data_IF_304356059909
#
_entry.id   IF_304356059909
#
_cell.length_a   1.000
_cell.length_b   1.000
_cell.length_c   1.000
_cell.angle_alpha   90.00
_cell.angle_beta   90.00
_cell.angle_gamma   90.00
#
_symmetry.space_group_name_H-M   'P 1'
#
loop_
_entity.id
_entity.type
_entity.pdbx_description
1 polymer ?
#
# COMPACT_ATOMS: atom_id res chain seq x y z
N UNK A 1 2.19 5.11 11.66
CA UNK A 1 0.76 4.71 12.40
C UNK A 1 0.65 4.48 13.69
N UNK A 2 1.48 4.34 14.76
CA UNK A 2 1.22 4.53 16.23
C UNK A 2 1.41 6.02 16.74
N UNK A 3 1.99 6.86 16.01
CA UNK A 3 1.37 8.00 16.41
C UNK A 3 0.10 8.51 16.24
N UNK A 4 -0.32 8.33 14.63
CA UNK A 4 -2.12 8.72 14.74
C UNK A 4 -2.85 8.08 15.91
N UNK A 5 -2.56 6.90 15.60
CA UNK A 5 -3.69 5.91 16.80
C UNK A 5 -3.84 6.44 18.35
N UNK A 6 -2.56 6.93 18.71
CA UNK A 6 -1.95 7.36 20.46
C UNK A 6 -2.76 8.79 20.17
N UNK A 7 -3.12 9.54 19.16
CA UNK A 7 -3.55 10.76 18.73
C UNK A 7 -5.07 10.84 18.76
N UNK A 8 -5.64 9.44 18.91
CA UNK A 8 -7.28 9.29 18.40
C UNK A 8 -7.60 9.14 17.16
N UNK A 9 -6.63 9.41 16.31
CA UNK A 9 -6.48 8.98 14.66
C UNK A 9 -7.08 7.58 14.40
N UNK A 10 -8.50 7.09 14.05
CA UNK A 10 -8.50 5.57 13.25
C UNK A 10 -8.15 5.52 12.21
N UNK A 11 -7.85 6.63 11.05
CA UNK A 11 -8.04 6.27 9.73
C UNK A 11 -6.58 7.20 9.60
N UNK A 12 -5.90 6.48 8.56
CA UNK A 12 -4.98 7.06 7.90
C UNK A 12 -4.19 6.37 6.44
N UNK A 13 -4.18 7.72 5.72
CA UNK A 13 -4.39 7.15 4.18
C UNK A 13 -2.45 7.92 4.20
N UNK A 14 -2.27 6.83 3.11
CA UNK A 14 -0.97 6.83 2.16
C UNK A 14 -1.19 6.66 0.59
N UNK A 15 -0.08 6.66 0.00
CA UNK A 15 0.11 6.27 -1.60
C UNK A 15 0.03 5.33 -1.65
N UNK A 16 0.92 4.28 -0.49
CA UNK A 16 1.83 3.13 -0.80
C UNK A 16 2.14 2.39 0.35
N UNK A 17 1.55 1.57 0.80
CA UNK A 17 2.29 1.17 2.01
C UNK A 17 3.70 -0.11 1.31
N UNK A 18 4.82 -0.34 3.22
CA UNK A 18 5.85 -0.76 2.31
C UNK A 18 5.31 -2.42 2.62
N UNK A 19 6.76 -3.09 2.04
CA UNK A 19 5.87 -4.75 1.86
C UNK A 19 7.19 -5.65 1.91
N UNK A 20 7.35 -6.62 1.54
CA UNK A 20 8.31 -7.71 1.15
C UNK A 20 9.33 -7.03 -0.27
N UNK A 21 10.23 -7.33 -0.08
CA UNK A 21 11.13 -6.84 -1.39
C UNK A 21 11.26 -7.93 -2.51
N UNK A 22 12.04 -7.67 -3.16
CA UNK A 22 11.97 -8.89 -4.66
C UNK A 22 13.08 -9.35 -4.14
N UNK A 23 12.83 -10.45 -3.75
CA UNK A 23 14.02 -11.20 -3.10
C UNK A 23 14.35 -11.22 -2.08
N UNK A 24 12.95 -10.97 -0.81
CA UNK A 24 13.26 -10.85 0.38
C UNK A 24 13.25 -12.45 1.18
N UNK A 25 12.69 -13.72 0.03
CA UNK A 25 12.58 -14.55 0.70
C UNK A 25 13.89 -15.31 1.24
N UNK A 26 15.41 -14.51 0.83
CA UNK A 26 16.48 -14.51 0.85
C UNK A 26 17.11 -13.93 1.90
N UNK A 27 17.02 -12.46 1.40
CA UNK A 27 17.77 -11.04 1.72
C UNK A 27 17.03 -10.68 3.30
N UNK A 28 15.63 -11.48 3.65
CA UNK A 28 14.73 -11.00 4.70
C UNK A 28 14.14 -9.72 4.53
N UNK A 29 14.76 -8.52 3.21
CA UNK A 29 14.14 -7.08 3.16
C UNK A 29 12.84 -7.24 3.21
N UNK A 30 12.03 -6.83 4.59
CA UNK A 30 10.76 -6.65 4.88
C UNK A 30 10.80 -5.42 5.13
N UNK A 31 9.28 -4.96 5.33
CA UNK A 31 9.06 -3.57 5.70
C UNK A 31 8.91 -3.37 6.99
N UNK A 32 9.44 -2.89 8.08
CA UNK A 32 8.46 -2.66 8.89
C UNK A 32 7.02 -2.29 9.22
N UNK A 33 6.31 -1.41 8.48
CA UNK A 33 5.36 -1.20 8.04
C UNK A 33 4.28 -2.43 8.23
N UNK A 34 4.66 -3.52 7.66
CA UNK A 34 3.85 -4.42 8.25
C UNK A 34 3.96 -5.17 9.35
N UNK A 35 4.87 -5.26 10.15
CA UNK A 35 4.54 -5.45 11.69
C UNK A 35 4.23 -4.72 12.76
N UNK A 36 3.96 -3.13 12.08
CA UNK A 36 3.44 -1.85 12.48
C UNK A 36 1.64 -2.41 12.41
N UNK A 37 1.80 -2.51 10.66
CA UNK A 37 0.52 -3.17 10.61
C UNK A 37 -0.16 -4.06 11.53
N UNK A 38 0.53 -5.14 12.12
CA UNK A 38 0.13 -5.98 12.60
C UNK A 38 -0.60 -6.11 14.33
N UNK A 39 0.01 -4.65 14.88
CA UNK A 39 0.15 -3.83 16.25
C UNK A 39 -1.06 -2.92 16.05
N UNK A 40 -0.70 -2.16 15.15
CA UNK A 40 -1.68 -1.08 15.58
C UNK A 40 -2.72 -0.75 14.89
N UNK A 41 -3.95 -0.54 16.03
CA UNK A 41 -5.41 -0.88 15.39
C UNK A 41 -5.98 0.25 14.39
N UNK A 42 -5.56 0.37 13.64
CA UNK A 42 -5.81 2.26 12.89
C UNK A 42 -5.78 1.32 11.26
N UNK A 43 -6.93 2.07 10.92
CA UNK A 43 -7.54 1.70 9.60
C UNK A 43 -6.38 2.53 7.93
N UNK A 44 -5.67 1.95 7.52
CA UNK A 44 -5.15 2.68 6.31
C UNK A 44 -5.82 2.22 5.51
N UNK A 45 -5.65 3.51 4.40
CA UNK A 45 -6.44 3.50 3.35
C UNK A 45 -4.98 3.41 2.40
N UNK A 46 -5.10 2.84 1.17
CA UNK A 46 -3.61 2.93 0.68
C UNK A 46 -4.20 2.60 -1.03
N UNK A 47 -3.28 2.56 -2.46
CA UNK A 47 -3.58 2.36 -3.57
C UNK A 47 -2.48 0.95 -3.60
N UNK A 48 -2.48 0.35 -2.50
CA UNK A 48 -2.16 -0.88 -2.43
C UNK A 48 -0.29 -1.13 -1.68
N UNK A 49 0.49 -1.86 -2.18
CA UNK A 49 2.12 -2.27 -1.69
C UNK A 49 2.43 -1.27 -3.03
N UNK A 50 3.57 -0.78 -2.72
CA UNK A 50 4.81 0.21 -3.75
C UNK A 50 5.24 -0.38 -4.63
N UNK A 51 5.07 0.04 -6.20
CA UNK A 51 5.22 -0.62 -6.97
C UNK A 51 6.52 -1.48 -7.40
N UNK A 52 7.68 -0.98 -6.49
CA UNK A 52 8.92 -1.73 -6.23
C UNK A 52 8.80 -3.01 -6.03
N UNK A 53 8.14 -3.16 -5.23
CA UNK A 53 7.69 -4.22 -3.67
C UNK A 53 6.91 -5.68 -4.35
N UNK A 54 7.28 -6.57 -3.58
CA UNK A 54 6.77 -7.83 -4.13
C UNK A 54 5.11 -8.05 -3.24
N UNK A 55 3.97 -8.26 -4.51
CA UNK A 55 2.94 -8.33 -4.10
C UNK A 55 2.42 -9.28 -3.46
N UNK A 56 2.45 -10.44 -4.08
CA UNK A 56 2.11 -11.70 -3.39
C UNK A 56 2.94 -12.03 -2.33
N UNK A 57 4.18 -12.18 -1.89
CA UNK A 57 4.45 -12.48 -0.75
C UNK A 57 4.11 -11.11 0.34
N UNK A 58 3.90 -9.77 0.15
CA UNK A 58 3.37 -8.77 0.78
C UNK A 58 1.92 -9.41 1.22
N UNK A 59 1.16 -9.78 0.44
CA UNK A 59 0.08 -10.21 1.06
C UNK A 59 -0.09 -11.68 1.79
N UNK A 60 0.60 -12.52 1.45
CA UNK A 60 1.32 -13.69 3.07
C UNK A 60 1.46 -13.30 3.46
N UNK A 61 2.12 -12.47 3.79
CA UNK A 61 3.14 -12.01 5.20
C UNK A 61 2.25 -11.17 6.14
N UNK A 62 1.05 -10.44 5.31
CA UNK A 62 -0.10 -9.60 6.17
C UNK A 62 -1.31 -10.50 6.58
N UNK A 63 -0.99 -11.50 5.60
CA UNK A 63 -2.49 -12.64 6.18
C UNK A 63 -1.43 -13.69 7.16
N UNK A 64 -0.46 -13.81 7.38
CA UNK A 64 0.22 -14.29 8.75
C UNK A 64 0.19 -13.76 9.77
N UNK A 65 0.72 -12.56 9.47
CA UNK A 65 0.48 -11.79 10.68
C UNK A 65 -1.32 -11.59 10.93
N UNK A 66 -1.97 -12.00 10.38
CA UNK A 66 -3.74 -11.71 10.78
C UNK A 66 -4.33 -10.43 10.54
N UNK A 67 -3.42 -9.25 9.76
CA UNK A 67 -3.85 -8.19 9.31
C UNK A 67 -4.90 -8.39 8.02
N UNK A 68 -6.18 -7.60 8.68
CA UNK A 68 -7.09 -8.13 7.55
C UNK A 68 -7.13 -6.60 6.09
N UNK A 69 -7.10 -7.61 4.64
CA UNK A 69 -6.44 -6.88 3.79
C UNK A 69 -8.11 -7.09 2.72
N UNK A 70 -8.47 -5.69 2.12
CA UNK A 70 -9.74 -5.49 1.42
C UNK A 70 -9.45 -5.11 0.42
N UNK A 71 -9.87 -5.25 -0.63
CA UNK A 71 -9.92 -4.04 -1.80
C UNK A 71 -10.75 -3.73 -2.24
N UNK A 72 -11.05 -2.45 -2.22
CA UNK A 72 -12.35 -1.31 -2.25
C UNK A 72 -12.71 -1.26 -3.89
N UNK A 73 -14.14 -1.37 -4.08
CA UNK A 73 -14.64 -1.37 -4.96
C UNK A 73 -15.35 -2.56 -5.91
N UNK A 74 -15.68 -2.51 -7.17
CA UNK A 74 -16.50 -3.35 -7.51
C UNK A 74 -15.77 -5.13 -7.62
N UNK A 75 -14.34 -4.80 -7.62
CA UNK A 75 -13.19 -6.09 -7.84
C UNK A 75 -12.59 -6.14 -6.51
N UNK A 76 -12.34 -7.06 -6.41
CA UNK A 76 -11.08 -8.09 -5.64
C UNK A 76 -9.82 -7.76 -6.46
N UNK A 77 -9.50 -6.88 -7.45
CA UNK A 77 -7.93 -6.86 -7.46
C UNK A 77 -7.29 -6.00 -6.84
N UNK A 78 -6.00 -6.47 -6.31
CA UNK A 78 -5.63 -5.74 -5.09
C UNK A 78 -4.76 -5.13 -6.06
N UNK A 79 -4.44 -3.19 -6.08
CA UNK A 79 -3.98 -2.21 -6.50
C UNK A 79 -2.38 -2.68 -6.12
N UNK A 80 -2.01 -2.14 -7.13
CA UNK A 80 0.03 -2.23 -7.69
C UNK A 80 0.28 -0.93 -7.30
N UNK A 81 -0.56 0.27 -6.84
CA UNK A 81 0.70 2.04 -6.98
C UNK A 81 0.42 2.04 -7.74
N UNK A 82 1.83 2.17 -8.92
CA UNK A 82 1.18 3.27 -10.12
C UNK A 82 0.91 2.13 -11.18
N UNK A 83 0.74 0.62 -10.65
CA UNK A 83 0.58 0.17 -12.39
C UNK A 83 -0.89 -0.43 -12.23
N UNK A 84 -1.29 -0.41 -13.53
CA UNK A 84 -2.68 -0.56 -13.88
C UNK A 84 -3.25 -2.17 -13.65
N UNK A 85 -2.22 -2.83 -13.13
CA UNK A 85 -2.88 -4.57 -12.98
C UNK A 85 -1.75 -4.92 -11.78
N UNK A 86 -2.03 -5.67 -10.43
CA UNK A 86 -1.06 -6.57 -10.28
C UNK A 86 -1.15 -7.69 -10.47
N UNK A 87 -2.40 -8.30 -10.78
CA UNK A 87 -2.36 -9.96 -11.21
C UNK A 87 -3.09 -10.70 -9.57
N UNK A 88 -2.77 -10.00 -8.71
CA UNK A 88 -3.49 -10.44 -7.39
C UNK A 88 -4.48 -10.26 -6.97
N UNK A 89 -5.06 -10.84 -5.93
CA UNK A 89 -6.56 -10.48 -5.24
C UNK A 89 -6.08 -10.22 -3.96
N UNK A 90 -7.10 -9.61 -3.86
CA UNK A 90 -7.61 -9.12 -2.31
C UNK A 90 -7.96 -10.44 -1.53
N UNK A 91 -8.00 -10.51 -0.07
CA UNK A 91 -8.57 -11.73 0.64
C UNK A 91 -9.89 -11.42 0.97
N UNK A 92 -10.32 -9.93 0.96
CA UNK A 92 -11.53 -9.37 1.43
C UNK A 92 -12.02 -8.53 -0.18
N UNK A 93 -13.04 -8.29 0.25
CA UNK A 93 -13.37 -7.09 -0.57
C UNK A 93 -14.57 -6.18 -0.05
N UNK A 94 -14.64 -4.68 -0.31
CA UNK A 94 -15.53 -4.30 0.38
C UNK A 94 -16.14 -2.98 -1.28
N UNK A 95 -17.50 -3.11 -1.10
CA UNK A 95 -17.61 -2.38 -1.99
C UNK A 95 -18.44 -1.17 -2.02
N UNK A 96 -18.89 -0.69 -0.70
CA UNK A 96 -19.69 0.51 0.01
C UNK A 96 -18.69 1.20 0.57
N UNK A 97 -18.86 2.47 0.96
CA UNK A 97 -18.33 3.71 2.11
C UNK A 97 -18.93 3.11 3.57
N UNK A 98 -20.61 2.69 3.70
CA UNK A 98 -20.83 2.05 4.54
C UNK A 98 -20.17 0.61 5.28
N UNK A 99 -19.65 -0.22 4.57
CA UNK A 99 -19.12 -1.40 4.55
C UNK A 99 -17.76 -1.48 5.51
N UNK A 100 -17.11 -0.25 4.49
CA UNK A 100 -15.72 0.52 4.68
C UNK A 100 -15.42 0.99 6.35
N UNK A 101 -17.02 1.37 6.75
CA UNK A 101 -16.84 2.54 7.83
C UNK A 101 -17.43 1.09 8.87
N UNK A 102 -18.32 -0.17 8.86
CA UNK A 102 -18.80 -0.60 9.70
C UNK A 102 -17.28 -1.40 10.08
N UNK A 103 -16.54 -1.93 9.21
CA UNK A 103 -15.36 -2.90 9.06
C UNK A 103 -14.70 -1.60 9.85
N UNK A 104 -14.05 -0.51 10.31
CA UNK A 104 -13.23 0.21 10.50
C UNK A 104 -14.13 0.46 12.24
N UNK A 105 -15.25 0.19 12.22
CA UNK A 105 -16.01 0.47 13.65
C UNK A 105 -15.34 -0.61 14.31
N UNK A 106 -15.78 -2.17 13.99
CA UNK A 106 -15.70 -3.25 13.89
C UNK A 106 -14.04 -3.47 15.07
N UNK A 107 -13.59 -2.85 13.98
CA UNK A 107 -12.06 -2.92 14.28
C UNK A 107 -11.52 -2.37 15.56
N UNK A 108 -12.30 -1.10 15.92
CA UNK A 108 -11.93 -0.38 17.43
C UNK A 108 -12.43 -1.35 18.97
N UNK A 109 -13.14 -2.54 18.30
CA UNK A 109 -14.03 -3.70 19.52
C UNK A 109 -12.58 -4.64 19.87
N UNK A 110 -12.14 -4.84 19.12
CA UNK A 110 -10.66 -6.05 19.53
C UNK A 110 -10.33 -6.45 18.01
N UNK A 111 -10.50 -6.11 17.10
CA UNK A 111 -10.01 -6.81 15.64
C UNK A 111 -9.00 -6.15 15.26
N UNK A 112 -7.76 -6.91 14.64
CA UNK A 112 -6.34 -6.93 13.82
C UNK A 112 -6.52 -5.85 13.06
N UNK A 113 -5.87 -4.72 12.56
CA UNK A 113 -5.93 -3.53 11.44
C UNK A 113 -6.46 -4.28 10.37
N UNK A 114 -6.89 -3.14 9.39
CA UNK A 114 -7.55 -3.10 8.32
C UNK A 114 -6.96 -2.17 7.02
N UNK A 115 -6.30 -2.80 6.32
CA UNK A 115 -5.82 -2.08 5.16
C UNK A 115 -7.05 -1.99 3.97
N UNK A 116 -7.63 -0.90 4.17
CA UNK A 116 -8.51 -0.50 2.73
C UNK A 116 -7.45 -0.35 1.38
N UNK A 117 -7.51 -1.32 0.47
CA UNK A 117 -6.42 -1.18 -1.07
C UNK A 117 -7.71 -1.05 -1.51
N UNK A 118 -7.40 0.84 -2.68
CA UNK A 118 -8.22 1.59 -3.27
C UNK A 118 -7.82 1.54 -4.82
N UNK A 119 -8.34 0.75 -5.75
CA UNK A 119 -8.19 0.72 -7.27
C UNK A 119 -8.74 2.01 -7.36
N UNK A 120 -8.30 3.31 -7.36
CA UNK A 120 -9.59 4.28 -7.80
C UNK A 120 -8.68 5.58 -7.92
N UNK A 121 -9.05 6.50 -8.92
CA UNK A 121 -8.97 7.95 -9.38
C UNK A 121 -8.88 8.80 -8.15
N UNK A 122 -9.06 8.82 -6.94
CA UNK A 122 -8.46 9.45 -5.73
C UNK A 122 -7.37 9.98 -5.57
N UNK A 123 -6.24 8.55 -5.72
CA UNK A 123 -5.29 8.95 -5.36
C UNK A 123 -4.35 8.24 -6.41
N UNK A 124 -4.37 8.23 -7.58
CA UNK A 124 -3.94 7.91 -8.86
C UNK A 124 -4.56 7.97 -10.01
N UNK A 125 -4.65 9.20 -10.44
CA UNK A 125 -5.61 9.71 -11.58
C UNK A 125 -4.64 8.66 -12.98
N UNK A 126 -5.31 8.26 -13.82
CA UNK A 126 -5.46 7.13 -14.64
C UNK A 126 -4.53 7.42 -16.03
N UNK A 127 -4.17 9.30 -16.03
CA UNK A 127 -3.48 9.69 -16.73
C UNK A 127 -2.02 9.30 -16.24
N UNK A 128 -1.92 9.17 -15.37
CA UNK A 128 -0.44 9.09 -14.42
C UNK A 128 0.07 7.22 -14.63
N UNK A 129 -0.62 6.78 -14.90
CA UNK A 129 -0.76 5.29 -14.75
C UNK A 129 0.87 5.25 -15.29
N UNK A 130 1.23 4.25 -14.62
CA UNK A 130 2.93 3.96 -15.07
C UNK A 130 2.41 2.86 -16.51
N UNK A 131 3.07 2.97 -17.41
CA UNK A 131 2.67 1.41 -18.41
C UNK A 131 3.75 0.03 -18.05
N UNK A 132 3.12 -1.12 -17.65
CA UNK A 132 4.23 -2.28 -17.18
C UNK A 132 5.10 -2.32 -17.70
N UNK A 133 5.39 -1.78 -19.62
CA UNK A 133 6.80 -2.40 -19.93
C UNK A 133 8.00 -1.42 -19.19
N UNK A 134 7.35 0.14 -18.82
CA UNK A 134 8.49 0.72 -17.89
C UNK A 134 9.22 0.42 -16.77
N UNK A 135 7.66 -0.02 -15.94
CA UNK A 135 7.94 -0.21 -14.73
C UNK A 135 8.93 -1.54 -14.25
N UNK A 136 9.41 -2.18 -15.32
CA UNK A 136 10.35 -3.53 -15.53
C UNK A 136 11.33 -2.85 -15.51
N UNK A 137 11.60 -2.14 -16.43
CA UNK A 137 13.14 -1.36 -16.86
C UNK A 137 13.24 -0.56 -15.89
N UNK A 138 12.68 0.01 -14.85
CA UNK A 138 13.19 1.40 -14.37
C UNK A 138 13.17 0.99 -13.03
N UNK A 139 12.86 -0.40 -12.78
CA UNK A 139 13.15 -1.00 -11.22
C UNK A 139 14.36 -1.80 -11.89
N UNK A 140 14.82 -2.24 -12.81
CA UNK A 140 16.15 -3.03 -13.52
C UNK A 140 16.89 -1.62 -13.49
N UNK A 141 16.66 -0.53 -14.08
CA UNK A 141 17.63 0.34 -14.07
C UNK A 141 18.13 0.96 -13.06
N UNK A 142 16.94 1.57 -11.61
CA UNK A 142 17.75 1.95 -10.30
C UNK A 142 18.07 0.76 -9.79
N UNK A 143 18.04 -0.62 -10.10
CA UNK A 143 19.03 -1.47 -9.43
C UNK A 143 20.45 -1.26 -9.86
N UNK A 144 20.81 -0.95 -10.99
CA UNK A 144 22.27 -0.67 -11.26
C UNK A 144 22.94 0.38 -11.23
N UNK A 145 22.02 1.66 -10.83
CA UNK A 145 22.72 2.99 -10.49
C UNK A 145 22.58 3.43 -8.98
N UNK A 146 22.16 2.31 -7.90
CA UNK A 146 22.62 3.02 -6.59
C UNK A 146 23.09 3.62 -5.71
N UNK A 147 24.38 3.72 -6.76
CA UNK A 147 25.23 4.38 -6.42
C UNK A 147 25.89 5.84 -7.01
N UNK A 148 25.29 6.21 -8.45
CA UNK A 148 25.74 7.51 -9.07
C UNK A 148 24.39 8.14 -9.36
N UNK A 149 23.06 8.08 -9.26
CA UNK A 149 21.83 8.66 -9.63
C UNK A 149 22.08 10.46 -8.70
N UNK A 150 21.66 11.11 -9.64
CA UNK A 150 22.00 13.03 -9.28
C UNK A 150 20.70 12.97 -8.50
N UNK A 151 20.52 14.28 -7.60
CA UNK A 151 20.17 14.50 -6.78
C UNK A 151 18.62 15.25 -7.11
N UNK A 152 18.14 15.09 -8.04
CA UNK A 152 17.02 15.80 -8.82
C UNK A 152 15.76 15.12 -9.14
N UNK A 153 15.77 13.92 -8.23
CA UNK A 153 14.72 12.72 -8.48
C UNK A 153 14.33 12.38 -6.55
N UNK A 154 14.49 13.31 -5.99
CA UNK A 154 13.74 13.29 -4.48
C UNK A 154 12.95 14.30 -4.44
N UNK A 155 13.14 15.12 -5.02
CA UNK A 155 12.39 16.29 -4.54
C UNK A 155 11.22 16.97 -5.58
N UNK A 156 10.29 15.98 -5.42
CA UNK A 156 9.08 16.63 -5.66
C UNK A 156 7.52 16.36 -4.79
N UNK A 157 8.05 15.97 -3.36
CA UNK A 157 7.20 16.55 -1.98
C UNK A 157 6.76 17.62 -1.69
N UNK A 158 7.55 18.68 -2.07
CA UNK A 158 7.60 20.18 -1.38
C UNK A 158 7.18 20.99 -2.73
N UNK A 159 5.64 21.38 -2.91
CA UNK A 159 5.07 23.17 -3.36
C UNK A 159 4.25 22.42 -4.25
N UNK A 160 2.91 22.60 -4.06
CA UNK A 160 2.01 23.38 -3.98
C UNK A 160 0.65 23.30 -3.53
N UNK A 161 0.75 24.37 -2.65
CA UNK A 161 -0.72 25.18 -1.73
C UNK A 161 -0.96 26.51 -2.73
N UNK A 162 -1.90 26.76 -3.09
CA UNK A 162 -2.33 27.26 -4.01
C UNK A 162 -2.62 28.66 -2.50
N UNK A 163 -1.79 30.49 -2.57
CA UNK A 163 -2.46 31.18 -1.56
C UNK A 163 -3.71 31.70 -1.99
#
# INVERSE_FOLDING_TARGET
MALAYRSGISVFATGGIGGVHRGGETTMDVSADLFELSKTPIAVVSAGVKSILDIGRTLEYLETLGVCVAAFGASKDFPAFFMPKSNFKAPCNVESYEEAARLIVYMKTGGKMVLLACKSKILVNQNYSLDSRWSGSLVLYSRLDATEAPPCMWTWCTLNLPS
#
